data_IF_312883062824
#
_entry.id   IF_312883062824
#
_cell.length_a   1.000
_cell.length_b   1.000
_cell.length_c   1.000
_cell.angle_alpha   90.00
_cell.angle_beta   90.00
_cell.angle_gamma   90.00
#
_symmetry.space_group_name_H-M   'P 1'
#
loop_
_entity.id
_entity.type
_entity.pdbx_description
1 polymer ?
#
# COMPACT_ATOMS: atom_id res chain seq x y z
N UNK A 1 10.40 1.87 8.25
CA UNK A 1 10.32 1.95 6.53
C UNK A 1 9.67 1.27 6.66
N UNK A 2 8.86 1.43 5.52
CA UNK A 2 7.59 0.50 4.76
C UNK A 2 8.21 -0.88 4.17
N UNK A 3 9.27 -1.57 4.25
CA UNK A 3 10.24 -2.86 4.21
C UNK A 3 10.22 -3.43 5.37
N UNK A 4 10.08 -2.51 6.29
CA UNK A 4 9.96 -3.78 7.85
C UNK A 4 8.47 -3.77 7.97
N UNK A 5 7.40 -3.70 7.69
CA UNK A 5 6.39 -4.65 7.71
C UNK A 5 6.38 -5.27 6.79
N UNK A 6 6.98 -5.66 5.55
CA UNK A 6 7.00 -6.28 4.74
C UNK A 6 7.86 -7.58 4.73
N UNK A 7 8.54 -7.10 6.14
CA UNK A 7 9.36 -8.72 6.77
C UNK A 7 9.03 -9.04 7.90
N UNK A 8 8.25 -8.03 8.21
CA UNK A 8 7.76 -8.67 10.07
C UNK A 8 6.96 -10.00 9.88
N UNK A 9 7.56 -11.23 10.08
CA UNK A 9 6.37 -12.10 10.23
C UNK A 9 5.20 -11.44 11.39
N UNK A 10 4.17 -11.36 11.34
CA UNK A 10 3.09 -11.31 12.30
C UNK A 10 2.21 -12.76 12.68
N UNK A 11 2.19 -13.21 13.45
CA UNK A 11 1.37 -14.28 14.32
C UNK A 11 0.35 -13.65 14.48
N UNK A 12 -0.98 -14.64 13.96
CA UNK A 12 -2.24 -14.82 14.21
C UNK A 12 -2.91 -15.71 14.06
N UNK A 13 -4.31 -15.81 14.78
CA UNK A 13 -5.33 -17.14 14.98
C UNK A 13 -6.29 -17.33 13.68
N UNK A 14 -6.57 -15.80 13.35
CA UNK A 14 -7.85 -15.75 12.18
C UNK A 14 -7.30 -15.83 10.89
N UNK A 15 -6.33 -16.54 10.23
CA UNK A 15 -5.72 -16.53 8.86
C UNK A 15 -4.66 -15.81 8.29
N UNK A 16 -4.74 -15.95 7.27
CA UNK A 16 -3.55 -14.93 6.46
C UNK A 16 -4.38 -14.04 5.52
N UNK A 17 -3.89 -12.58 5.22
CA UNK A 17 -4.14 -11.59 4.83
C UNK A 17 -2.69 -11.52 3.97
N UNK A 18 -3.20 -11.50 2.28
CA UNK A 18 -1.78 -11.27 1.67
C UNK A 18 -2.39 -9.42 1.69
N UNK A 19 -1.20 -8.73 1.56
CA UNK A 19 -1.30 -7.28 0.87
C UNK A 19 -0.44 -6.96 -0.16
N UNK A 20 -1.00 -6.41 -1.18
CA UNK A 20 -0.03 -6.11 -2.06
C UNK A 20 0.89 -4.92 -1.85
N UNK A 21 2.14 -5.11 -2.43
CA UNK A 21 2.61 -3.93 -1.90
C UNK A 21 3.48 -2.46 -3.48
N UNK A 22 2.28 -1.97 -3.32
CA UNK A 22 1.61 -1.38 -4.79
C UNK A 22 1.05 -0.39 -5.17
N UNK A 23 1.19 0.51 -5.69
CA UNK A 23 0.69 2.28 -5.31
C UNK A 23 -0.19 2.60 -4.84
N UNK A 24 -1.23 2.88 -4.37
CA UNK A 24 -1.82 4.03 -2.97
C UNK A 24 -1.03 2.55 -1.61
N UNK A 25 -0.93 1.47 -2.00
CA UNK A 25 -0.27 0.70 -0.65
C UNK A 25 0.52 0.55 -0.11
N UNK A 26 1.59 1.82 -0.97
CA UNK A 26 2.84 2.51 -0.04
C UNK A 26 2.77 3.45 0.40
N UNK A 27 1.35 3.92 1.12
CA UNK A 27 1.30 5.17 1.93
C UNK A 27 0.27 4.24 2.77
N UNK A 28 -0.53 3.59 2.42
CA UNK A 28 -1.52 2.98 3.50
C UNK A 28 -1.26 1.40 4.36
N UNK A 29 0.21 0.94 3.49
CA UNK A 29 0.44 -0.18 4.42
C UNK A 29 0.56 0.05 6.13
N UNK A 30 0.69 0.95 6.05
CA UNK A 30 0.65 0.90 8.25
C UNK A 30 -0.13 0.89 8.20
N UNK A 31 -1.23 1.44 7.99
CA UNK A 31 -2.89 1.56 8.19
C UNK A 31 -3.36 0.56 8.46
N UNK A 32 -3.37 -0.91 7.22
CA UNK A 32 -3.77 -2.01 7.02
C UNK A 32 -3.03 -2.87 7.85
N UNK A 33 -1.64 -2.72 7.74
CA UNK A 33 -0.95 -3.57 8.64
C UNK A 33 -1.68 -3.92 9.72
N UNK A 34 -1.60 -2.79 10.72
CA UNK A 34 -2.39 -2.59 12.40
C UNK A 34 -3.50 -2.95 12.10
N UNK A 35 -4.28 -2.50 11.22
CA UNK A 35 -5.84 -2.69 11.32
C UNK A 35 -5.62 -4.75 11.81
N UNK A 36 -5.35 -5.37 10.40
CA UNK A 36 -5.64 -7.04 10.37
C UNK A 36 -4.87 -7.72 11.72
N UNK A 37 -3.36 -7.07 11.95
CA UNK A 37 -2.74 -7.68 13.07
C UNK A 37 -3.71 -7.19 13.99
N UNK A 38 -3.86 -5.81 14.54
CA UNK A 38 -4.70 -5.99 16.11
C UNK A 38 -6.18 -6.68 15.70
N UNK A 39 -6.37 -7.09 14.75
CA UNK A 39 -7.74 -8.37 14.30
C UNK A 39 -6.97 -9.41 14.90
N UNK A 40 -5.88 -10.32 14.45
CA UNK A 40 -5.24 -11.46 14.71
C UNK A 40 -4.86 -11.69 13.50
N UNK A 41 -5.16 -11.20 12.38
CA UNK A 41 -4.50 -12.15 11.47
C UNK A 41 -3.04 -11.90 11.46
N UNK A 42 -3.00 -12.75 10.49
CA UNK A 42 -1.45 -12.61 9.80
C UNK A 42 -1.22 -12.05 8.75
N UNK A 43 -0.68 -10.90 8.89
CA UNK A 43 -0.20 -10.05 7.02
C UNK A 43 1.13 -10.86 6.43
N UNK A 44 0.77 -10.95 5.31
CA UNK A 44 1.92 -11.05 3.97
C UNK A 44 1.37 -10.22 3.07
N UNK A 45 3.15 -9.48 3.14
CA UNK A 45 3.09 -8.42 2.30
C UNK A 45 3.80 -9.08 0.84
N UNK A 46 3.24 -8.66 -0.33
CA UNK A 46 4.02 -9.00 -1.64
C UNK A 46 5.64 -8.38 -1.48
N UNK A 47 6.66 -8.79 -2.08
CA UNK A 47 7.86 -8.44 -1.63
C UNK A 47 8.02 -7.67 -2.70
N UNK A 48 9.49 -6.43 -2.99
CA UNK A 48 9.49 -5.07 -3.40
C UNK A 48 9.47 -5.44 -4.58
N UNK A 49 9.08 -4.75 -5.49
CA UNK A 49 9.18 -4.65 -6.55
C UNK A 49 10.55 -5.21 -7.68
N UNK A 50 10.11 -5.73 -9.14
CA UNK A 50 11.63 -6.23 -9.48
C UNK A 50 10.61 -6.45 -10.96
N UNK A 51 11.79 -6.20 -12.07
CA UNK A 51 11.68 -6.74 -13.58
C UNK A 51 11.14 -8.33 -13.56
N UNK A 52 11.40 -9.19 -12.74
CA UNK A 52 11.16 -10.50 -12.61
C UNK A 52 10.01 -10.70 -12.21
N UNK A 53 9.39 -9.89 -10.98
CA UNK A 53 7.81 -9.89 -10.65
C UNK A 53 6.41 -8.92 -11.48
N UNK A 54 7.62 -8.40 -12.26
CA UNK A 54 6.70 -7.94 -13.49
C UNK A 54 6.56 -8.96 -14.63
N UNK A 55 7.42 -9.49 -14.91
CA UNK A 55 7.70 -10.62 -15.97
C UNK A 55 6.39 -11.59 -15.58
N UNK A 56 6.48 -11.97 -14.50
CA UNK A 56 5.78 -12.76 -13.88
C UNK A 56 3.88 -12.79 -13.70
N UNK A 57 3.98 -11.59 -13.76
CA UNK A 57 2.54 -11.38 -13.88
C UNK A 57 2.04 -10.95 -15.66
N UNK A 58 3.21 -10.81 -16.52
CA UNK A 58 2.94 -9.83 -17.55
C UNK A 58 1.56 -10.37 -18.37
N UNK A 59 1.42 -11.75 -18.23
CA UNK A 59 0.54 -12.57 -19.37
C UNK A 59 -0.99 -11.75 -19.03
N UNK A 60 -1.24 -11.75 -17.74
CA UNK A 60 -2.59 -10.99 -17.42
C UNK A 60 -3.02 -9.41 -17.51
N UNK A 61 -1.82 -8.64 -18.38
CA UNK A 61 -1.82 -7.42 -18.58
C UNK A 61 -3.00 -7.08 -19.68
N UNK A 62 -4.52 -6.44 -19.65
CA UNK A 62 -5.31 -6.41 -20.55
C UNK A 62 -4.83 -5.36 -21.57
N UNK A 63 -4.03 -4.30 -21.16
CA UNK A 63 -3.30 -3.24 -21.89
C UNK A 63 -2.19 -2.71 -21.62
N UNK A 64 -1.54 -2.52 -23.19
CA UNK A 64 -0.18 -1.94 -22.88
C UNK A 64 -0.10 -0.34 -22.63
N UNK A 65 -1.39 0.73 -22.80
CA UNK A 65 -1.41 1.57 -22.40
C UNK A 65 -1.41 2.12 -21.10
N UNK A 66 -1.98 0.90 -20.14
CA UNK A 66 -1.47 0.95 -18.28
C UNK A 66 -0.51 1.83 -18.25
N UNK A 67 -0.50 2.72 -17.05
CA UNK A 67 0.81 2.85 -16.24
C UNK A 67 1.82 1.91 -16.08
N UNK A 68 3.13 1.94 -16.13
CA UNK A 68 4.28 0.93 -15.47
C UNK A 68 3.75 0.49 -13.85
N UNK A 69 3.57 1.29 -13.19
CA UNK A 69 2.90 1.23 -11.62
C UNK A 69 2.07 0.02 -11.79
N UNK A 70 0.89 0.11 -12.73
CA UNK A 70 -0.25 -0.28 -12.53
C UNK A 70 0.23 -1.75 -13.27
N UNK A 71 0.57 -1.46 -14.00
CA UNK A 71 1.32 -3.44 -14.54
C UNK A 71 1.89 -4.08 -13.82
N UNK A 72 2.92 -3.23 -12.86
CA UNK A 72 3.89 -3.93 -11.82
C UNK A 72 2.21 -5.03 -10.18
N UNK A 73 1.23 -4.35 -10.32
CA UNK A 73 0.27 -5.15 -9.68
C UNK A 73 -0.12 -6.46 -10.01
N UNK A 74 -0.06 -6.39 -11.22
CA UNK A 74 -0.27 -7.94 -12.08
C UNK A 74 0.95 -9.54 -11.15
N UNK A 75 1.95 -8.94 -11.02
CA UNK A 75 3.16 -9.55 -10.67
C UNK A 75 2.96 -10.04 -9.38
N UNK A 76 2.22 -8.79 -8.40
CA UNK A 76 2.43 -8.64 -6.62
C UNK A 76 0.92 -9.98 -6.58
N UNK A 77 0.20 -9.64 -7.59
CA UNK A 77 -1.21 -10.25 -7.36
C UNK A 77 -0.78 -11.87 -7.52
N UNK A 78 -0.11 -12.01 -8.53
CA UNK A 78 0.01 -13.34 -8.80
C UNK A 78 1.11 -14.09 -8.08
N UNK A 79 2.09 -13.35 -7.23
CA UNK A 79 2.90 -13.88 -6.12
C UNK A 79 2.10 -14.02 -5.21
N UNK A 80 0.97 -13.12 -4.49
CA UNK A 80 0.45 -13.55 -3.33
C UNK A 80 -0.72 -14.84 -4.12
N UNK A 81 -1.21 -14.63 -4.86
CA UNK A 81 -2.00 -16.19 -5.39
C UNK A 81 -1.09 -17.08 -5.44
N UNK A 82 0.04 -17.52 -5.20
CA UNK A 82 1.24 -18.69 -5.30
C UNK A 82 1.55 -18.70 -3.74
N UNK A 83 0.90 -18.43 -3.12
CA UNK A 83 1.31 -18.65 -1.60
C UNK A 83 -0.04 -19.48 -0.88
N UNK A 84 0.08 -20.76 -0.53
CA UNK A 84 -0.87 -21.44 0.08
C UNK A 84 -1.44 -21.17 1.43
N UNK A 85 -0.82 -20.34 1.94
CA UNK A 85 -1.23 -19.80 3.46
C UNK A 85 -2.43 -18.84 3.26
N UNK A 86 -2.25 -18.05 2.01
CA UNK A 86 -2.79 -16.73 1.45
C UNK A 86 -4.02 -16.83 1.84
N UNK A 87 -5.34 -17.17 1.89
CA UNK A 87 -6.15 -16.98 1.44
C UNK A 87 -7.44 -16.05 1.28
N UNK A 88 -7.08 -15.16 1.82
CA UNK A 88 -7.68 -13.47 1.65
C UNK A 88 -6.91 -12.96 0.87
N UNK A 89 -6.90 -12.20 -0.24
CA UNK A 89 -6.05 -11.18 -0.24
C UNK A 89 -6.38 -9.39 -0.61
N UNK A 90 -6.44 -8.56 0.36
CA UNK A 90 -7.03 -7.23 0.53
C UNK A 90 -5.94 -6.51 -0.45
N UNK A 91 -6.85 -5.85 -1.68
CA UNK A 91 -6.85 -4.57 -2.01
C UNK A 91 -7.55 -3.70 -2.64
N UNK A 92 -8.56 -2.85 -2.09
CA UNK A 92 -9.52 -1.83 -1.73
C UNK A 92 -9.57 -0.80 -3.10
N UNK A 93 -10.60 -0.72 -3.67
CA UNK A 93 -10.72 0.69 -4.59
C UNK A 93 -11.13 1.51 -3.61
N UNK A 94 -10.00 2.73 -4.38
CA UNK A 94 -10.12 3.90 -3.44
C UNK A 94 -10.09 4.53 -4.23
N UNK A 95 -11.07 5.74 -4.32
CA UNK A 95 -11.47 7.04 -5.07
C UNK A 95 -10.66 8.24 -4.35
N UNK A 96 -11.03 8.63 -3.21
CA UNK A 96 -10.20 9.36 -2.20
C UNK A 96 -9.07 9.19 -1.15
N UNK A 97 -8.00 10.08 -1.61
CA UNK A 97 -6.96 10.03 -0.65
C UNK A 97 -6.91 10.32 1.03
N UNK A 98 -6.32 10.58 1.63
CA UNK A 98 -6.44 11.52 3.18
C UNK A 98 -6.44 12.50 2.29
N UNK A 99 -7.22 13.41 3.22
CA UNK A 99 -7.03 15.16 3.38
C UNK A 99 -6.00 15.64 4.27
N UNK A 100 -5.06 15.87 3.94
CA UNK A 100 -3.81 16.64 4.74
C UNK A 100 -4.14 18.43 4.49
N UNK A 101 -4.80 18.53 4.28
CA UNK A 101 -5.39 20.18 4.23
C UNK A 101 -4.11 20.94 3.09
N UNK A 102 -3.51 20.29 2.61
CA UNK A 102 -2.59 21.13 1.67
C UNK A 102 -2.71 21.72 0.36
N UNK A 103 -4.30 21.01 0.02
CA UNK A 103 -4.59 21.29 -1.48
C UNK A 103 -6.20 20.75 -1.78
N UNK A 104 -6.35 21.08 -2.58
CA UNK A 104 -7.70 21.47 -3.32
C UNK A 104 -8.51 19.94 -4.06
N UNK A 105 -8.16 19.16 -3.86
CA UNK A 105 -8.11 17.60 -4.55
C UNK A 105 -7.42 16.53 -4.01
N UNK A 106 -8.27 15.45 -3.58
CA UNK A 106 -7.81 14.29 -2.82
C UNK A 106 -8.07 13.34 -3.83
N UNK A 107 -8.54 13.23 -4.70
CA UNK A 107 -8.77 12.23 -6.07
C UNK A 107 -7.51 10.99 -6.59
N UNK A 108 -7.49 10.06 -6.34
CA UNK A 108 -6.88 9.06 -6.56
C UNK A 108 -6.36 9.17 -8.37
N UNK A 109 -5.98 9.15 -9.28
CA UNK A 109 -5.71 8.53 -10.57
C UNK A 109 -7.12 7.75 -11.23
N UNK A 110 -7.50 7.54 -12.15
CA UNK A 110 -8.41 6.52 -12.14
C UNK A 110 -7.68 4.64 -12.40
N UNK A 111 -6.63 5.11 -13.07
CA UNK A 111 -6.01 3.87 -12.28
C UNK A 111 -5.57 3.37 -11.03
N UNK A 112 -5.24 3.99 -10.25
CA UNK A 112 -5.52 4.05 -9.03
C UNK A 112 -6.35 3.44 -7.77
N UNK A 113 -7.39 4.43 -8.72
CA UNK A 113 -8.86 4.08 -7.97
C UNK A 113 -9.69 2.86 -8.32
N UNK A 114 -9.49 2.20 -9.28
CA UNK A 114 -10.46 1.01 -9.54
C UNK A 114 -9.51 -0.26 -10.50
N UNK A 115 -8.25 0.35 -10.37
CA UNK A 115 -7.28 -0.99 -10.84
C UNK A 115 -7.52 -2.13 -10.35
N UNK A 116 -8.18 -2.51 -8.95
CA UNK A 116 -8.23 -4.24 -8.60
C UNK A 116 -9.52 -4.42 -8.94
N UNK A 117 -10.22 -3.66 -9.95
CA UNK A 117 -11.65 -4.37 -10.45
C UNK A 117 -10.72 -4.75 -12.30
N UNK A 118 -10.00 -4.40 -12.64
CA UNK A 118 -9.17 -4.93 -13.66
C UNK A 118 -8.65 -6.15 -13.40
N UNK A 119 -7.42 -6.62 -12.06
CA UNK A 119 -6.80 -7.47 -11.39
C UNK A 119 -7.77 -9.05 -10.98
N UNK A 120 -9.45 -8.44 -11.21
CA UNK A 120 -10.26 -9.48 -11.00
C UNK A 120 -10.82 -9.71 -12.04
N UNK A 121 -11.10 -9.49 -12.98
CA UNK A 121 -11.16 -9.14 -14.49
C UNK A 121 -9.98 -10.48 -15.33
N UNK A 122 -8.77 -9.80 -15.00
CA UNK A 122 -7.85 -10.35 -15.85
C UNK A 122 -6.94 -11.54 -15.52
N UNK A 123 -6.80 -11.58 -14.14
CA UNK A 123 -6.15 -12.62 -13.23
C UNK A 123 -6.99 -14.01 -12.92
N UNK A 124 -6.85 -15.10 -13.56
CA UNK A 124 -7.90 -15.84 -13.38
C UNK A 124 -7.83 -16.59 -11.87
N UNK A 125 -6.16 -16.64 -11.38
CA UNK A 125 -6.02 -17.12 -10.14
C UNK A 125 -6.73 -16.49 -8.89
N UNK A 126 -7.03 -15.32 -9.18
CA UNK A 126 -7.55 -14.63 -7.93
C UNK A 126 -8.75 -15.59 -7.35
N UNK A 127 -9.54 -16.47 -8.59
CA UNK A 127 -11.10 -17.08 -8.26
C UNK A 127 -10.90 -18.14 -7.52
N UNK A 128 -9.33 -18.43 -7.40
CA UNK A 128 -9.48 -19.61 -6.27
C UNK A 128 -8.73 -18.86 -4.80
N UNK A 129 -9.17 -17.38 -4.54
CA UNK A 129 -9.07 -16.87 -3.33
C UNK A 129 -10.09 -15.78 -3.16
N UNK A 130 -10.05 -15.46 -1.78
CA UNK A 130 -11.09 -14.33 -1.32
C UNK A 130 -10.92 -13.03 -1.49
N UNK A 131 -11.07 -12.38 -2.83
CA UNK A 131 -10.86 -11.07 -3.04
C UNK A 131 -11.24 -10.17 -2.43
N UNK A 132 -10.98 -9.40 -1.60
CA UNK A 132 -11.69 -8.32 -1.04
C UNK A 132 -10.96 -6.69 -2.00
N UNK A 133 -11.81 -6.62 -2.59
CA UNK A 133 -11.33 -5.60 -3.18
C UNK A 133 -12.77 -4.19 -3.84
N UNK A 134 -13.14 -4.30 -2.35
CA UNK A 134 -14.10 -3.08 -2.07
C UNK A 134 -14.11 -1.79 -1.93
N UNK A 135 -14.69 -0.72 -2.66
CA UNK A 135 -14.59 0.72 -2.35
C UNK A 135 -15.05 1.21 -0.90
N UNK A 136 -13.59 1.85 -1.04
CA UNK A 136 -13.34 1.90 0.74
C UNK A 136 -12.71 3.58 0.37
N UNK A 137 -13.46 4.28 1.95
CA UNK A 137 -12.65 6.04 1.22
C UNK A 137 -12.31 6.14 3.12
N UNK A 138 -10.79 6.35 3.31
CA UNK A 138 -10.35 6.82 4.87
C UNK A 138 -10.18 8.19 4.46
N UNK A 139 -10.55 8.98 3.45
CA UNK A 139 -10.48 10.56 4.20
C UNK A 139 -11.46 10.52 5.81
N UNK A 140 -12.59 10.04 5.38
CA UNK A 140 -13.52 10.70 6.11
C UNK A 140 -13.51 9.56 7.29
N UNK A 141 -12.74 9.48 8.56
CA UNK A 141 -12.63 8.82 9.50
C UNK A 141 -14.30 8.26 9.90
N UNK A 142 -15.24 9.51 10.48
CA UNK A 142 -16.38 9.03 10.85
C UNK A 142 -17.39 8.37 10.14
N UNK A 143 -17.51 8.69 8.63
CA UNK A 143 -17.97 7.58 7.55
C UNK A 143 -17.58 6.49 7.65
N UNK A 144 -16.42 6.30 7.36
CA UNK A 144 -15.19 5.05 7.44
C UNK A 144 -15.90 4.07 8.47
N UNK A 145 -15.89 4.64 9.55
CA UNK A 145 -16.19 3.79 11.09
C UNK A 145 -17.92 3.45 10.88
N UNK A 146 -18.28 3.75 10.36
CA UNK A 146 -19.93 3.88 9.47
C UNK A 146 -20.46 2.79 9.34
N UNK A 147 -19.52 2.87 8.02
CA UNK A 147 -19.65 1.91 6.63
C UNK A 147 -19.00 0.32 6.60
N UNK A 148 -17.68 0.68 6.78
CA UNK A 148 -16.62 -0.41 6.89
C UNK A 148 -16.99 -1.13 7.67
N UNK A 149 -17.35 -1.37 9.00
CA UNK A 149 -17.38 -2.53 9.50
C UNK A 149 -18.55 -3.55 8.82
N UNK A 150 -19.96 -3.18 8.48
CA UNK A 150 -20.72 -3.59 7.42
C UNK A 150 -20.24 -4.41 5.98
N UNK A 151 -18.90 -3.35 5.58
CA UNK A 151 -18.72 -4.46 4.04
C UNK A 151 -17.49 -5.32 4.70
N UNK A 152 -16.71 -5.20 5.48
CA UNK A 152 -15.58 -6.40 6.62
C UNK A 152 -16.35 -7.38 6.97
N UNK A 153 -17.64 -7.21 7.23
CA UNK A 153 -18.14 -8.39 7.89
C UNK A 153 -18.50 -9.64 6.75
N UNK A 154 -18.86 -9.25 5.41
CA UNK A 154 -19.02 -9.93 4.54
C UNK A 154 -17.95 -10.55 4.73
N UNK A 155 -16.71 -10.42 4.38
CA UNK A 155 -15.50 -11.48 4.02
C UNK A 155 -15.18 -12.32 5.57
N UNK A 156 -15.18 -11.47 6.82
CA UNK A 156 -15.14 -12.31 8.00
C UNK A 156 -16.00 -11.55 8.62
N UNK A 157 -17.25 -12.84 8.89
CA UNK A 157 -18.78 -11.94 9.49
C UNK A 157 -18.47 -12.76 10.91
N UNK A 158 -17.23 -13.70 11.51
CA UNK A 158 -17.02 -13.78 13.25
C UNK A 158 -16.32 -12.96 13.93
N UNK A 159 -16.19 -11.64 13.23
CA UNK A 159 -15.67 -10.35 13.46
C UNK A 159 -16.12 -9.45 14.20
N UNK A 160 -16.18 -9.21 15.50
CA UNK A 160 -17.45 -8.37 16.16
C UNK A 160 -17.21 -6.92 15.31
N UNK A 161 -18.10 -5.85 15.42
CA UNK A 161 -18.16 -4.27 15.44
C UNK A 161 -17.19 -3.58 16.27
N UNK A 162 -17.25 -4.36 17.54
CA UNK A 162 -16.16 -3.80 18.41
C UNK A 162 -14.99 -3.86 18.46
N UNK A 163 -14.59 -5.08 17.68
CA UNK A 163 -12.82 -5.20 17.26
C UNK A 163 -12.50 -4.59 15.99
N UNK A 164 -13.47 -4.54 15.28
CA UNK A 164 -13.39 -3.35 14.07
C UNK A 164 -13.23 -2.20 14.15
N UNK A 165 -13.74 -1.90 15.19
CA UNK A 165 -13.55 -0.53 15.47
C UNK A 165 -12.38 -0.02 16.40
N UNK A 166 -12.09 -0.82 17.33
CA UNK A 166 -10.69 -0.80 17.99
C UNK A 166 -9.46 -0.91 17.02
N UNK A 167 -9.69 -1.99 15.93
CA UNK A 167 -8.47 -2.13 14.90
C UNK A 167 -8.26 -1.14 14.46
N UNK A 168 -9.49 -0.21 13.65
CA UNK A 168 -9.47 0.75 13.15
C UNK A 168 -8.94 2.18 13.49
N UNK A 169 -9.20 2.33 15.31
CA UNK A 169 -8.10 3.21 15.66
C UNK A 169 -6.96 2.98 15.84
N UNK A 170 -6.07 1.38 15.61
CA UNK A 170 -5.06 1.08 15.58
C UNK A 170 -4.19 1.63 14.19
N UNK A 171 -4.79 1.05 13.41
CA UNK A 171 -4.64 1.60 12.48
C UNK A 171 -4.24 2.82 12.01
N UNK A 172 -5.74 4.25 12.46
CA UNK A 172 -5.19 5.33 12.00
C UNK A 172 -4.24 5.88 12.86
N UNK A 173 -3.41 5.10 14.12
CA UNK A 173 -2.65 5.57 15.16
C UNK A 173 -1.16 5.09 14.04
N UNK A 174 -1.20 4.25 14.05
CA UNK A 174 -0.24 3.73 13.15
C UNK A 174 0.31 4.59 11.88
N UNK A 175 -0.74 4.67 11.11
CA UNK A 175 -0.53 5.79 10.26
C UNK A 175 0.07 7.26 10.17
N UNK A 176 -0.46 7.66 11.58
CA UNK A 176 -0.29 8.69 11.90
C UNK A 176 1.47 8.59 12.33
N UNK A 177 1.98 7.76 12.93
CA UNK A 177 3.10 7.24 13.75
C UNK A 177 4.21 7.54 12.30
N UNK A 178 3.80 6.37 11.50
CA UNK A 178 4.38 6.38 10.58
C UNK A 178 4.78 7.49 9.33
N UNK A 179 4.15 8.55 8.96
CA UNK A 179 4.00 10.01 8.69
C UNK A 179 4.64 10.41 9.53
N UNK A 180 4.54 10.92 10.68
CA UNK A 180 5.41 11.80 11.47
C UNK A 180 6.99 11.31 11.52
N UNK A 181 7.45 10.00 11.65
CA UNK A 181 8.64 9.56 11.55
C UNK A 181 9.07 9.61 10.23
N UNK A 182 8.42 9.56 8.99
CA UNK A 182 8.99 10.42 7.63
C UNK A 182 8.97 11.87 7.51
N UNK A 183 8.19 12.56 8.64
CA UNK A 183 8.56 14.22 8.23
C UNK A 183 9.81 14.14 9.04
N UNK A 184 10.04 13.83 10.64
CA UNK A 184 11.40 13.84 10.99
C UNK A 184 12.15 13.52 10.23
N UNK A 185 12.41 12.02 9.46
CA UNK A 185 13.46 11.71 8.72
C UNK A 185 13.92 12.70 7.64
N UNK A 186 12.84 13.71 7.13
CA UNK A 186 12.71 14.47 5.97
C UNK A 186 13.82 15.53 6.57
N UNK A 187 13.19 15.84 7.91
CA UNK A 187 14.07 17.57 8.55
C UNK A 187 15.30 17.07 8.73
N UNK A 188 15.90 16.05 9.20
CA UNK A 188 17.12 15.46 9.47
C UNK A 188 18.41 15.36 8.46
N UNK A 189 17.57 14.99 7.32
CA UNK A 189 18.24 15.15 6.43
C UNK A 189 18.81 16.28 5.74
N UNK A 190 17.49 17.11 5.59
CA UNK A 190 17.71 18.38 5.26
C UNK A 190 18.62 19.59 5.97
N UNK A 191 18.49 18.98 7.48
CA UNK A 191 19.75 20.15 8.89
C UNK A 191 20.98 19.43 8.17
N UNK A 192 21.29 18.26 8.10
CA UNK A 192 22.72 17.55 7.39
C UNK A 192 23.21 17.74 6.45
N UNK A 193 22.12 18.22 5.32
CA UNK A 193 22.84 18.82 4.40
C UNK A 193 23.03 20.12 4.18
N UNK A 194 22.62 20.99 5.18
CA UNK A 194 22.33 22.15 4.79
C UNK A 194 24.19 22.39 6.11
N UNK A 195 24.25 21.60 7.00
CA UNK A 195 25.54 21.73 7.54
C UNK A 195 26.76 21.04 6.90
N UNK A 196 26.67 20.22 5.73
CA UNK A 196 27.66 19.35 5.01
C UNK A 196 27.78 20.48 3.64
N UNK A 197 27.26 21.83 3.43
CA UNK A 197 26.95 22.86 2.30
C UNK A 197 26.49 21.55 0.77
N UNK A 198 26.15 20.98 1.15
CA UNK A 198 25.19 19.77 -0.17
C UNK A 198 24.34 21.20 -0.55
N UNK A 199 24.17 21.11 -1.92
CA UNK A 199 22.97 21.29 -2.49
C UNK A 199 21.69 20.02 -2.43
N UNK A 200 20.32 20.64 -1.83
CA UNK A 200 19.25 19.67 -1.77
C UNK A 200 18.17 19.76 -2.63
N UNK A 201 17.97 18.47 -3.17
CA UNK A 201 16.71 18.22 -4.22
C UNK A 201 15.42 17.68 -3.58
N UNK A 202 14.57 18.41 -3.92
CA UNK A 202 13.43 17.70 -3.33
C UNK A 202 12.86 17.11 -4.55
N UNK A 203 12.62 15.49 -4.59
CA UNK A 203 12.12 14.57 -5.89
C UNK A 203 10.94 14.03 -5.46
N UNK A 204 9.65 14.81 -5.84
CA UNK A 204 8.30 15.28 -5.98
C UNK A 204 7.93 13.70 -6.79
N UNK A 205 6.68 13.20 -5.89
CA UNK A 205 6.53 12.08 -6.86
C UNK A 205 4.64 11.72 -5.81
N UNK A 206 4.30 10.51 -6.41
CA UNK A 206 3.26 9.69 -5.77
C UNK A 206 4.02 8.86 -5.01
N UNK A 207 3.53 8.59 -3.59
CA UNK A 207 4.25 7.30 -2.48
C UNK A 207 4.96 6.62 -3.32
N UNK A 208 4.22 5.60 -4.48
CA UNK A 208 4.85 4.58 -5.15
C UNK A 208 6.00 4.92 -5.76
N UNK A 209 6.42 5.66 -6.05
CA UNK A 209 7.84 6.53 -6.82
C UNK A 209 8.66 6.05 -5.94
N UNK A 210 8.80 5.43 -4.49
CA UNK A 210 9.59 5.26 -3.86
C UNK A 210 10.16 3.45 -4.32
N UNK A 211 9.34 3.08 -4.69
CA UNK A 211 9.50 1.68 -5.36
C UNK A 211 10.74 1.67 -5.98
N UNK A 212 11.73 0.59 -5.78
CA UNK A 212 13.12 0.44 -6.43
C UNK A 212 13.12 0.22 -7.79
N UNK A 213 11.94 -0.36 -8.46
CA UNK A 213 11.91 -0.37 -9.83
C UNK A 213 10.86 0.71 -10.34
N UNK A 214 10.03 1.12 -10.08
CA UNK A 214 9.38 2.62 -10.56
C UNK A 214 10.36 3.46 -10.44
N UNK A 215 11.42 3.71 -9.35
CA UNK A 215 12.01 4.80 -9.78
C UNK A 215 13.42 4.96 -9.82
N UNK A 216 13.96 3.73 -10.84
CA UNK A 216 14.55 3.28 -11.51
C UNK A 216 16.36 3.79 -10.91
N UNK A 217 16.22 4.12 -9.58
CA UNK A 217 17.45 4.66 -8.65
C UNK A 217 17.86 5.81 -8.54
N UNK A 218 17.41 7.01 -9.32
CA UNK A 218 17.56 8.07 -9.83
C UNK A 218 17.38 8.65 -8.30
N UNK A 219 17.11 8.60 -6.94
CA UNK A 219 18.06 9.09 -5.81
C UNK A 219 19.28 8.82 -5.13
N UNK A 220 19.29 7.62 -5.97
CA UNK A 220 20.85 7.49 -5.72
C UNK A 220 21.89 7.91 -6.84
N UNK A 221 21.45 7.91 -8.24
CA UNK A 221 22.15 9.13 -9.33
C UNK A 221 22.16 10.29 -8.30
N UNK A 222 21.55 10.64 -8.24
CA UNK A 222 21.53 12.53 -7.52
C UNK A 222 22.46 12.02 -6.08
N UNK A 223 22.41 11.57 -5.24
CA UNK A 223 23.38 11.31 -4.33
C UNK A 223 24.95 11.25 -4.70
N UNK A 224 24.67 10.22 -5.76
CA UNK A 224 25.99 10.03 -6.14
C UNK A 224 27.01 10.99 -6.93
N UNK A 225 26.06 12.20 -7.21
CA UNK A 225 26.59 13.54 -7.63
C UNK A 225 26.75 14.18 -6.82
N UNK A 226 26.88 14.18 -5.07
CA UNK A 226 27.18 14.98 -4.39
C UNK A 226 25.85 15.66 -3.47
N UNK A 227 24.98 15.80 -4.63
CA UNK A 227 23.39 16.24 -3.74
C UNK A 227 23.04 15.23 -3.04
N UNK A 228 22.11 15.82 -1.68
CA UNK A 228 21.07 15.27 -0.87
C UNK A 228 19.32 15.48 -1.30
N UNK A 229 18.53 13.92 -1.48
CA UNK A 229 17.79 14.10 -1.59
C UNK A 229 16.60 13.97 -0.51
N UNK A 230 15.39 14.73 -0.68
CA UNK A 230 14.09 14.64 -0.09
C UNK A 230 12.93 14.35 -0.84
#
# INVERSE_FOLDING_TARGET
>A
SLLEYAKTKTEGTRGTIGIPLVLNMYELLPFWHAFFTSLGFQVVVSPVSSHKLYQDGQNTIPSDTACYPAKMTHGHIAWLCGQEDVHTIFYPCMTYNFDEHLGDNHYNCPVVAYYPEVLANNIPDLKKKDFFYEYINLSDEKEFRKHFPGVFRKHFPSVSFKEIDSAITDGYAEYKSHMEAIRRKGKEIIQKARQEHKQIIVLAGRPYHVDPEINHGIHKLICSLGAAVV
#
